data_IF_757318684481
#
_entry.id   IF_757318684481
#
_cell.length_a   1.000
_cell.length_b   1.000
_cell.length_c   1.000
_cell.angle_alpha   90.00
_cell.angle_beta   90.00
_cell.angle_gamma   90.00
#
_symmetry.space_group_name_H-M   'P 1'
#
loop_
_entity.id
_entity.type
_entity.pdbx_description
1 polymer ?
#
# COMPACT_ATOMS: atom_id res chain seq x y z
N UNK A 1 27.93 7.20 31.83
CA UNK A 1 26.95 7.94 32.28
C UNK A 1 25.17 8.01 31.72
N UNK A 2 24.99 6.95 31.97
CA UNK A 2 23.39 6.60 31.65
C UNK A 2 22.79 7.58 32.68
N UNK A 3 22.27 8.86 31.81
CA UNK A 3 21.38 9.95 32.14
C UNK A 3 19.93 8.91 32.54
N UNK A 4 19.51 8.80 33.68
CA UNK A 4 18.02 8.21 33.47
C UNK A 4 17.31 9.53 33.48
N UNK A 5 16.44 8.46 32.27
CA UNK A 5 15.68 9.71 31.11
C UNK A 5 14.69 9.69 32.38
N UNK A 6 14.12 11.27 32.80
CA UNK A 6 13.16 11.47 33.65
C UNK A 6 11.60 10.71 33.15
N UNK A 7 11.14 10.15 33.41
CA UNK A 7 10.02 9.55 32.31
C UNK A 7 8.69 10.57 33.16
N UNK A 8 8.34 11.35 31.84
CA UNK A 8 6.99 11.97 31.67
C UNK A 8 5.74 11.31 32.27
N UNK A 9 5.15 11.48 33.60
CA UNK A 9 3.92 11.50 33.85
C UNK A 9 2.68 11.46 32.37
N UNK A 10 1.48 10.81 32.77
CA UNK A 10 0.53 10.72 31.88
C UNK A 10 -0.46 12.07 31.93
N UNK A 11 -0.53 12.36 32.67
CA UNK A 11 -0.99 13.99 33.08
C UNK A 11 0.03 15.32 32.24
N UNK A 12 0.69 15.26 32.62
CA UNK A 12 1.61 15.74 31.90
C UNK A 12 2.43 15.88 30.51
N UNK A 13 2.13 14.66 29.90
CA UNK A 13 2.08 14.48 28.42
C UNK A 13 0.51 14.79 27.93
N UNK A 14 -0.58 14.51 28.01
CA UNK A 14 -1.89 15.18 28.06
C UNK A 14 -2.05 16.62 28.34
N UNK A 15 -1.19 17.23 29.36
CA UNK A 15 -1.16 18.75 29.39
C UNK A 15 -0.46 19.53 27.93
N UNK A 16 0.46 19.09 27.82
CA UNK A 16 1.01 19.15 26.48
C UNK A 16 0.01 19.21 25.17
N UNK A 17 -0.12 17.88 24.90
CA UNK A 17 -1.59 17.58 23.70
C UNK A 17 -2.27 18.52 23.89
N UNK A 18 -2.80 18.93 24.85
CA UNK A 18 -3.93 19.95 24.90
C UNK A 18 -3.93 21.24 24.38
N UNK A 19 -2.39 21.73 24.22
CA UNK A 19 -1.94 23.14 23.33
C UNK A 19 -2.32 22.42 21.76
N UNK A 20 -2.74 21.46 21.32
CA UNK A 20 -3.33 20.96 19.95
C UNK A 20 -4.92 21.20 19.97
N UNK A 21 -4.94 21.61 21.17
CA UNK A 21 -6.75 22.30 21.54
C UNK A 21 -7.92 21.03 20.65
N UNK A 22 -7.62 19.52 20.43
CA UNK A 22 -8.58 18.68 19.93
C UNK A 22 -8.42 19.36 18.06
N UNK A 23 -7.37 19.10 17.93
CA UNK A 23 -6.85 19.47 16.33
C UNK A 23 -5.32 18.52 15.74
N UNK A 24 -6.11 18.15 14.91
CA UNK A 24 -4.33 17.81 14.30
C UNK A 24 -3.82 18.34 12.94
N UNK A 25 -4.56 19.18 12.43
CA UNK A 25 -3.82 20.31 11.57
C UNK A 25 -2.15 20.57 11.65
N UNK A 26 -1.61 21.42 10.85
CA UNK A 26 -0.13 21.89 10.97
C UNK A 26 0.17 22.90 12.01
N UNK A 27 -1.28 23.82 11.99
CA UNK A 27 -1.03 25.07 13.41
C UNK A 27 -1.18 24.16 14.51
N UNK A 28 -1.96 23.08 15.20
CA UNK A 28 -1.91 22.68 15.95
C UNK A 28 -0.50 21.86 16.44
N UNK A 29 -0.05 21.25 15.36
CA UNK A 29 1.78 20.56 15.60
C UNK A 29 2.35 21.88 15.70
N UNK A 30 2.13 22.91 15.62
CA UNK A 30 3.52 23.99 15.33
C UNK A 30 2.99 24.38 16.92
N UNK A 31 2.21 24.70 17.46
CA UNK A 31 1.45 25.01 18.59
C UNK A 31 2.23 23.79 20.05
N UNK A 32 2.03 22.55 19.55
CA UNK A 32 2.73 21.34 20.36
C UNK A 32 4.71 21.71 20.25
N UNK A 33 4.93 21.98 19.02
CA UNK A 33 6.47 21.92 19.06
C UNK A 33 6.70 23.65 19.85
N UNK A 34 5.95 24.33 19.93
CA UNK A 34 6.61 25.76 20.75
C UNK A 34 6.01 25.28 22.43
N UNK A 35 5.15 24.44 22.52
CA UNK A 35 5.05 24.29 23.94
C UNK A 35 6.21 23.58 24.55
N UNK A 36 6.61 22.33 23.73
CA UNK A 36 7.64 21.55 24.11
C UNK A 36 9.15 22.51 23.71
N UNK A 37 9.46 23.48 22.73
CA UNK A 37 10.69 23.69 22.86
C UNK A 37 10.62 24.62 23.96
N UNK A 38 9.43 25.67 24.83
CA UNK A 38 9.80 26.41 25.62
C UNK A 38 9.66 25.54 26.94
N UNK A 39 9.51 24.41 26.92
CA UNK A 39 9.86 23.57 28.16
C UNK A 39 11.17 22.77 28.20
N UNK A 40 11.87 23.02 26.86
CA UNK A 40 13.50 22.70 26.86
C UNK A 40 13.47 21.33 26.82
N UNK A 41 14.44 20.83 25.84
CA UNK A 41 14.67 19.78 25.12
C UNK A 41 14.71 18.38 25.76
N UNK A 42 15.29 18.40 27.30
CA UNK A 42 14.67 17.40 28.09
C UNK A 42 12.94 16.86 28.26
N UNK A 43 12.29 18.09 28.39
CA UNK A 43 10.98 17.75 28.30
C UNK A 43 10.68 17.26 26.83
N UNK A 44 10.95 17.40 25.77
CA UNK A 44 10.24 17.30 24.25
C UNK A 44 10.87 15.72 24.32
N UNK A 45 12.22 15.08 24.89
CA UNK A 45 12.78 13.69 24.79
C UNK A 45 11.88 12.62 25.72
N UNK A 46 11.53 13.29 26.68
CA UNK A 46 10.35 12.47 27.49
C UNK A 46 8.95 12.50 26.94
N UNK A 47 8.68 13.31 26.44
CA UNK A 47 6.96 13.67 25.46
C UNK A 47 7.60 12.16 24.41
N UNK A 48 8.45 12.27 23.93
CA UNK A 48 8.48 11.08 22.70
C UNK A 48 8.18 9.88 23.34
N UNK A 49 9.71 9.79 24.45
CA UNK A 49 9.18 7.92 24.84
C UNK A 49 7.86 8.28 25.74
N UNK A 50 7.32 9.04 26.04
CA UNK A 50 5.70 9.10 26.19
C UNK A 50 4.39 8.79 25.19
N UNK A 51 5.29 9.64 24.03
CA UNK A 51 4.05 9.76 22.52
C UNK A 51 4.38 7.86 21.86
N UNK A 52 5.41 7.90 22.47
CA UNK A 52 5.63 6.22 21.47
C UNK A 52 5.19 5.20 22.33
N UNK A 53 5.12 5.29 23.56
CA UNK A 53 4.50 4.46 24.67
C UNK A 53 2.66 4.35 24.29
N UNK A 54 2.21 5.66 24.14
CA UNK A 54 1.05 5.77 23.37
C UNK A 54 0.29 5.02 22.38
N UNK A 55 1.28 5.94 21.21
CA UNK A 55 0.88 5.05 19.94
C UNK A 55 1.17 3.32 19.69
N UNK A 56 1.95 3.07 20.59
CA UNK A 56 2.30 1.60 20.33
C UNK A 56 1.10 0.99 21.36
N UNK A 57 0.40 1.51 22.25
CA UNK A 57 -0.78 0.99 22.91
C UNK A 57 -1.99 0.76 22.08
N UNK A 58 -2.08 1.46 20.99
CA UNK A 58 -3.16 1.86 19.52
C UNK A 58 -2.72 0.50 18.97
N UNK A 59 -1.24 0.36 18.85
CA UNK A 59 -0.83 -0.51 17.52
C UNK A 59 -1.36 -1.74 17.82
N UNK A 60 -3.08 -2.21 17.20
CA UNK A 60 -3.55 -3.48 17.58
C UNK A 60 -4.22 -3.87 16.31
N UNK A 61 -4.22 -4.66 16.19
CA UNK A 61 -4.79 -5.69 14.39
C UNK A 61 -6.35 -5.66 14.32
N UNK A 62 -6.64 -5.65 15.41
CA UNK A 62 -8.53 -5.32 15.27
C UNK A 62 -8.58 -3.75 14.76
N UNK A 63 -7.63 -3.00 15.30
CA UNK A 63 -8.30 -1.28 14.62
C UNK A 63 -7.46 -1.25 13.57
N UNK A 64 -6.33 -2.01 13.12
CA UNK A 64 -5.86 -1.75 11.85
C UNK A 64 -6.81 -2.28 10.59
N UNK A 65 -7.59 -3.39 11.33
CA UNK A 65 -8.30 -4.25 9.90
C UNK A 65 -9.79 -3.66 9.92
N UNK A 66 -10.04 -2.22 10.78
CA UNK A 66 -11.20 -1.71 10.72
C UNK A 66 -10.65 -0.33 9.82
N UNK A 67 -11.83 -0.64 8.50
CA UNK A 67 -12.08 0.59 7.38
C UNK A 67 -12.26 1.84 7.93
N UNK A 68 -11.80 2.81 7.96
CA UNK A 68 -12.11 4.40 8.19
C UNK A 68 -12.40 5.14 7.27
N UNK A 69 -12.61 6.42 7.25
CA UNK A 69 -12.72 7.83 6.39
C UNK A 69 -12.06 8.63 7.21
N UNK A 70 -11.13 9.15 6.21
CA UNK A 70 -10.36 10.32 6.89
C UNK A 70 -11.32 11.69 6.71
N UNK A 71 -10.56 12.76 7.00
CA UNK A 71 -10.86 14.21 6.94
C UNK A 71 -9.75 14.36 5.71
N UNK A 72 -10.59 14.52 4.32
CA UNK A 72 -10.03 15.03 3.86
C UNK A 72 -10.45 16.31 2.95
N UNK A 73 -9.08 17.20 2.40
CA UNK A 73 -9.81 18.47 2.06
C UNK A 73 -10.94 18.74 0.64
N UNK A 74 -10.76 17.21 -0.36
CA UNK A 74 -11.72 17.29 -1.20
C UNK A 74 -12.58 16.60 -1.77
N UNK A 75 -13.06 15.60 -0.63
CA UNK A 75 -13.98 14.49 -0.66
C UNK A 75 -15.50 14.74 -0.51
N UNK A 76 -16.35 14.48 -0.56
CA UNK A 76 -18.11 14.02 -0.67
C UNK A 76 -18.17 14.00 0.41
N UNK A 77 -19.37 13.96 1.78
CA UNK A 77 -19.58 13.34 2.78
C UNK A 77 -19.92 11.54 2.56
N UNK A 78 -20.09 11.41 1.33
CA UNK A 78 -20.61 9.97 0.92
C UNK A 78 -19.38 8.82 0.68
N UNK A 79 -18.06 9.22 0.91
CA UNK A 79 -16.82 8.42 0.11
C UNK A 79 -17.30 6.85 1.54
N UNK A 80 -16.53 6.07 0.60
CA UNK A 80 -16.60 4.42 1.00
C UNK A 80 -15.36 4.71 2.31
N UNK A 81 -15.56 4.03 3.49
CA UNK A 81 -14.96 3.68 4.42
C UNK A 81 -12.98 2.94 3.38
N UNK A 82 -12.57 2.98 3.43
CA UNK A 82 -10.72 2.35 2.92
C UNK A 82 -10.33 1.56 4.31
N UNK A 83 -9.72 0.65 3.45
CA UNK A 83 -8.61 0.35 4.31
C UNK A 83 -7.51 0.73 4.60
N UNK A 84 -6.97 0.36 6.07
CA UNK A 84 -6.13 1.05 6.12
C UNK A 84 -4.63 0.21 5.74
N UNK A 85 -3.54 1.26 5.08
CA UNK A 85 -1.77 0.80 4.99
C UNK A 85 -1.03 0.62 6.11
N UNK A 86 -0.24 0.12 6.27
CA UNK A 86 1.19 0.37 7.82
C UNK A 86 1.13 1.72 7.74
N UNK A 87 1.03 2.43 7.33
CA UNK A 87 1.72 4.06 7.53
C UNK A 87 -0.10 4.87 7.92
N UNK A 88 -0.91 4.56 7.23
CA UNK A 88 -2.11 5.31 7.11
C UNK A 88 -2.38 4.97 8.51
N UNK A 89 -2.59 3.60 8.70
CA UNK A 89 -2.76 3.33 10.44
C UNK A 89 -1.79 3.95 11.47
N UNK A 90 -0.22 4.18 11.58
CA UNK A 90 0.63 4.91 11.98
C UNK A 90 -0.40 6.43 12.10
N UNK A 91 -0.36 7.57 11.18
CA UNK A 91 -1.10 8.61 10.88
C UNK A 91 -2.56 8.73 11.30
N UNK A 92 -3.49 7.43 11.61
CA UNK A 92 -4.30 7.61 12.52
C UNK A 92 -3.92 7.36 13.76
N UNK A 93 -3.50 6.41 14.22
CA UNK A 93 -2.87 6.83 15.67
C UNK A 93 -2.50 7.45 16.72
N UNK A 94 -2.08 8.42 15.29
CA UNK A 94 -1.06 9.97 15.65
C UNK A 94 -2.50 10.97 16.02
N UNK A 95 -3.06 10.87 14.90
CA UNK A 95 -4.51 11.48 14.65
C UNK A 95 -5.38 11.58 16.24
N UNK A 96 -5.82 9.94 16.34
CA UNK A 96 -6.57 10.00 18.07
C UNK A 96 -6.07 10.51 19.12
N UNK A 97 -4.26 10.80 19.16
CA UNK A 97 -3.75 10.91 19.97
C UNK A 97 -3.84 12.94 20.34
N UNK A 98 -4.04 13.27 19.26
CA UNK A 98 -4.04 15.13 18.81
C UNK A 98 -5.50 15.13 19.07
N UNK A 99 -6.50 14.06 18.99
CA UNK A 99 -7.65 14.75 19.42
C UNK A 99 -7.75 14.44 21.22
N UNK A 100 -6.83 14.30 21.68
CA UNK A 100 -6.57 14.07 23.30
C UNK A 100 -7.02 12.99 23.94
N UNK A 101 -6.89 13.02 25.22
CA UNK A 101 -6.95 12.18 26.56
C UNK A 101 -8.40 11.48 26.02
N UNK A 102 -9.65 11.90 26.10
CA UNK A 102 -11.01 11.30 26.02
C UNK A 102 -11.00 10.19 24.69
N UNK A 103 -10.77 10.89 23.61
CA UNK A 103 -10.79 10.53 22.03
C UNK A 103 -9.87 9.14 21.94
N UNK A 104 -8.37 9.34 22.88
CA UNK A 104 -7.53 8.27 22.52
C UNK A 104 -8.23 6.90 23.96
N UNK A 105 -9.00 7.27 24.66
CA UNK A 105 -9.53 6.16 26.16
C UNK A 105 -10.74 5.31 25.70
N UNK A 106 -11.81 6.50 24.68
CA UNK A 106 -12.72 5.93 23.90
C UNK A 106 -12.10 4.91 23.10
N UNK A 107 -11.80 5.00 21.92
CA UNK A 107 -10.39 3.95 21.18
C UNK A 107 -10.35 2.79 21.88
N UNK A 108 -9.34 2.90 22.62
CA UNK A 108 -8.70 2.22 23.54
C UNK A 108 -10.14 1.19 23.81
N UNK A 109 -11.46 1.79 24.30
CA UNK A 109 -12.15 1.08 24.99
C UNK A 109 -13.18 0.02 24.33
N UNK A 110 -13.32 0.62 22.81
CA UNK A 110 -14.23 0.12 21.86
C UNK A 110 -13.62 0.48 21.06
N UNK A 111 -12.99 -0.67 19.87
CA UNK A 111 -12.30 -0.25 18.43
C UNK A 111 -13.45 -0.20 17.32
N UNK A 112 -14.62 -0.08 17.96
CA UNK A 112 -15.31 -0.04 16.47
C UNK A 112 -16.29 1.94 16.41
N UNK A 113 -15.39 2.19 17.13
CA UNK A 113 -15.54 3.61 17.36
C UNK A 113 -15.12 4.35 16.24
N UNK A 114 -13.89 3.12 15.94
CA UNK A 114 -13.32 4.09 13.83
C UNK A 114 -14.20 3.76 13.27
N UNK A 115 -15.08 3.01 13.00
CA UNK A 115 -16.40 3.35 12.08
C UNK A 115 -17.46 4.25 11.93
N UNK A 116 -17.19 5.02 13.38
CA UNK A 116 -18.89 5.73 13.85
C UNK A 116 -18.49 7.00 13.21
N UNK A 117 -17.18 7.43 12.65
CA UNK A 117 -16.88 8.85 11.81
C UNK A 117 -15.93 8.85 11.21
N UNK A 118 -15.88 10.47 10.62
CA UNK A 118 -14.37 10.83 10.12
C UNK A 118 -13.10 10.92 10.48
N UNK A 119 -12.06 10.87 10.63
CA UNK A 119 -10.96 10.81 11.26
C UNK A 119 -9.86 11.58 10.78
N UNK A 120 -9.41 12.64 11.82
CA UNK A 120 -8.36 13.36 10.94
C UNK A 120 -6.49 12.33 10.91
N UNK A 121 -6.12 12.30 9.87
CA UNK A 121 -4.72 12.40 10.40
C UNK A 121 -3.26 13.03 11.04
N UNK A 122 -2.33 12.63 11.34
CA UNK A 122 -1.43 13.91 12.39
C UNK A 122 -0.12 12.97 12.11
N UNK A 123 0.55 13.09 10.89
CA UNK A 123 2.09 12.83 10.37
C UNK A 123 2.85 13.30 11.28
N UNK A 124 2.19 14.67 11.44
CA UNK A 124 3.16 16.23 11.62
C UNK A 124 3.75 15.56 13.47
N UNK A 125 2.66 15.07 14.27
CA UNK A 125 3.30 14.67 15.65
C UNK A 125 4.12 13.56 15.79
N UNK A 126 4.34 12.71 14.86
CA UNK A 126 5.45 12.02 15.27
C UNK A 126 6.69 12.44 14.87
N UNK A 127 7.32 13.48 14.58
CA UNK A 127 8.39 14.62 14.21
C UNK A 127 8.27 15.89 15.81
N UNK A 128 7.25 16.11 16.28
CA UNK A 128 7.25 17.34 16.97
C UNK A 128 8.32 17.62 18.34
N UNK A 129 8.47 16.31 18.50
CA UNK A 129 9.35 16.55 19.73
C UNK A 129 10.96 16.57 19.25
N UNK A 130 10.98 15.91 17.73
CA UNK A 130 12.21 15.98 17.55
C UNK A 130 12.53 17.65 17.09
N UNK A 131 11.76 18.14 16.21
CA UNK A 131 11.61 20.04 15.59
C UNK A 131 11.73 20.67 17.19
N UNK A 132 11.22 20.50 18.61
CA UNK A 132 11.48 21.48 19.73
C UNK A 132 12.76 21.12 20.47
N UNK A 133 13.47 19.51 19.90
CA UNK A 133 14.85 19.87 20.50
C UNK A 133 15.90 19.78 19.59
N UNK A 134 15.48 20.19 18.15
CA UNK A 134 16.47 20.61 17.29
C UNK A 134 17.18 19.26 17.15
N UNK A 135 16.86 18.52 16.80
CA UNK A 135 17.52 16.70 16.37
C UNK A 135 16.74 16.19 15.62
N UNK A 136 17.69 15.82 14.70
CA UNK A 136 17.05 14.35 13.48
C UNK A 136 16.03 12.82 14.03
N UNK A 137 16.79 12.68 15.39
CA UNK A 137 15.97 11.34 15.28
C UNK A 137 16.04 11.57 16.98
N UNK A 138 14.84 10.66 17.61
CA UNK A 138 14.93 10.70 19.31
C UNK A 138 14.65 8.81 19.59
N UNK A 139 15.81 7.96 19.48
CA UNK A 139 15.77 6.91 20.48
C UNK A 139 14.38 7.20 21.29
N UNK A 140 13.44 5.83 21.30
CA UNK A 140 12.71 5.36 22.46
C UNK A 140 12.75 4.22 22.64
N UNK A 141 11.80 3.33 23.46
CA UNK A 141 11.62 1.89 24.32
C UNK A 141 11.24 0.76 23.73
N UNK A 142 10.17 1.45 22.76
CA UNK A 142 9.03 0.69 21.85
C UNK A 142 9.42 1.74 20.53
N UNK A 143 9.30 0.60 19.42
CA UNK A 143 8.85 1.20 18.10
C UNK A 143 7.33 1.34 18.28
N UNK A 144 6.76 2.44 17.33
CA UNK A 144 5.46 3.08 17.17
C UNK A 144 4.99 2.70 15.83
N UNK A 145 5.95 1.90 15.40
CA UNK A 145 5.35 1.62 13.93
C UNK A 145 4.49 -0.13 13.86
N UNK A 146 3.37 0.44 13.06
CA UNK A 146 2.23 -0.46 12.68
C UNK A 146 3.09 -2.11 12.63
N UNK A 147 2.25 -2.99 13.55
CA UNK A 147 2.67 -4.00 13.83
C UNK A 147 3.57 -4.78 15.06
N UNK A 148 3.89 -3.57 15.45
CA UNK A 148 5.45 -3.66 16.55
C UNK A 148 5.10 -3.73 17.86
N UNK A 149 3.57 -3.88 18.74
CA UNK A 149 2.87 -4.51 19.73
C UNK A 149 2.57 -6.04 19.04
N UNK A 150 3.40 -6.66 19.48
CA UNK A 150 3.16 -8.04 19.21
C UNK A 150 2.22 -8.84 20.12
N UNK A 151 1.85 -8.15 21.12
CA UNK A 151 0.89 -8.59 22.07
C UNK A 151 -0.64 -8.53 21.61
N UNK A 152 -0.70 -7.50 20.75
CA UNK A 152 -2.26 -7.34 20.16
C UNK A 152 -2.22 -7.12 18.84
N UNK A 153 -0.61 -8.32 18.22
CA UNK A 153 -1.22 -8.59 16.61
C UNK A 153 -1.29 -10.02 16.84
N UNK A 154 -1.76 -10.60 16.12
CA UNK A 154 -2.02 -11.99 15.49
C UNK A 154 -0.47 -12.72 15.00
N UNK A 155 0.45 -13.33 15.77
CA UNK A 155 1.10 -13.76 15.49
C UNK A 155 0.76 -14.13 13.77
N UNK A 156 1.77 -13.72 12.71
CA UNK A 156 1.74 -14.34 11.34
C UNK A 156 1.58 -15.86 11.62
N UNK A 157 0.46 -16.54 11.23
CA UNK A 157 0.52 -17.85 11.27
C UNK A 157 2.21 -17.96 10.53
N UNK A 158 3.05 -18.49 10.99
CA UNK A 158 4.07 -18.77 10.67
C UNK A 158 3.74 -20.34 9.92
N UNK A 159 3.68 -20.27 8.81
CA UNK A 159 3.99 -21.13 7.42
C UNK A 159 5.04 -21.66 8.24
N UNK A 160 5.30 -22.78 8.36
CA UNK A 160 6.97 -23.10 8.53
C UNK A 160 7.17 -22.96 7.13
N UNK A 161 8.29 -22.04 7.47
CA UNK A 161 9.58 -21.96 6.20
C UNK A 161 9.95 -23.45 6.34
N UNK A 162 9.20 -24.78 5.79
CA UNK A 162 9.59 -25.90 5.20
C UNK A 162 10.82 -25.79 4.09
N UNK A 163 11.27 -24.83 3.97
CA UNK A 163 11.83 -24.28 2.80
C UNK A 163 11.34 -24.84 1.55
N UNK A 164 9.77 -24.61 1.47
CA UNK A 164 9.15 -24.40 0.45
C UNK A 164 9.10 -23.35 -0.37
N UNK A 165 10.02 -22.98 -1.24
CA UNK A 165 9.87 -21.81 -1.79
C UNK A 165 8.43 -21.29 -1.67
N UNK A 166 7.91 -20.06 -1.73
CA UNK A 166 6.56 -19.59 -1.88
C UNK A 166 5.83 -19.78 -3.38
N UNK A 167 5.43 -20.46 -3.75
CA UNK A 167 5.12 -21.21 -4.99
C UNK A 167 5.28 -20.01 -6.01
N UNK A 168 6.03 -19.99 -6.81
CA UNK A 168 6.58 -19.01 -8.28
C UNK A 168 5.53 -19.06 -9.17
N UNK A 169 4.84 -17.22 -8.38
CA UNK A 169 3.89 -17.20 -9.51
C UNK A 169 4.40 -17.46 -10.97
N UNK A 170 3.85 -18.40 -11.99
CA UNK A 170 4.27 -18.52 -13.28
C UNK A 170 3.67 -17.35 -13.83
N UNK A 171 2.73 -16.31 -13.92
CA UNK A 171 2.00 -15.41 -14.33
C UNK A 171 2.30 -14.34 -12.88
N UNK A 172 2.28 -13.17 -13.52
CA UNK A 172 1.74 -11.56 -12.59
C UNK A 172 1.73 -10.81 -13.74
N UNK A 173 0.78 -9.74 -12.86
CA UNK A 173 0.42 -8.67 -13.68
C UNK A 173 1.03 -6.58 -12.88
N UNK A 174 1.32 -6.57 -13.71
CA UNK A 174 1.92 -4.93 -13.57
C UNK A 174 1.15 -3.82 -14.61
N UNK A 175 1.51 -2.57 -13.57
CA UNK A 175 0.35 -1.35 -14.42
C UNK A 175 1.85 -0.44 -14.34
N UNK A 176 2.02 0.09 -15.52
CA UNK A 176 2.95 1.08 -16.20
C UNK A 176 2.07 2.45 -16.83
N UNK A 177 2.55 3.36 -15.68
CA UNK A 177 2.37 4.96 -16.39
C UNK A 177 2.85 5.27 -16.93
N UNK A 178 2.99 5.45 -18.30
CA UNK A 178 4.30 6.27 -19.29
C UNK A 178 4.24 7.67 -19.53
N UNK A 179 3.46 8.26 -18.89
CA UNK A 179 3.11 9.68 -18.99
C UNK A 179 4.28 9.81 -18.05
N UNK A 180 4.01 9.46 -16.79
CA UNK A 180 4.39 9.83 -15.27
C UNK A 180 5.60 9.07 -14.56
N UNK A 181 6.72 8.85 -15.51
CA UNK A 181 8.04 7.91 -14.77
C UNK A 181 8.35 8.63 -14.02
N UNK A 182 8.83 7.42 -12.46
CA UNK A 182 9.62 7.82 -11.83
C UNK A 182 10.97 7.79 -11.80
N UNK A 183 11.87 8.96 -11.48
CA UNK A 183 13.50 8.79 -11.91
C UNK A 183 14.08 8.19 -10.26
N UNK A 184 14.96 7.52 -10.63
CA UNK A 184 16.19 6.70 -9.27
C UNK A 184 17.51 6.57 -9.82
N UNK A 185 17.94 5.87 -8.85
CA UNK A 185 18.98 5.18 -8.92
C UNK A 185 19.42 3.77 -8.07
N UNK A 186 19.57 2.83 -8.35
CA UNK A 186 20.56 1.99 -8.32
C UNK A 186 21.85 1.83 -8.26
N UNK A 187 22.56 1.20 -7.30
CA UNK A 187 23.47 0.98 -6.86
C UNK A 187 24.30 -0.49 -7.89
N UNK A 188 25.11 -0.03 -8.58
CA UNK A 188 25.62 -1.34 -9.73
C UNK A 188 26.68 -2.14 -8.88
N UNK A 189 27.00 -3.56 -9.32
CA UNK A 189 28.16 -4.48 -8.74
C UNK A 189 29.30 -3.82 -8.37
N UNK A 190 29.92 -2.29 -8.90
CA UNK A 190 31.07 -1.75 -8.75
C UNK A 190 31.08 -0.66 -8.10
N UNK A 191 29.59 -0.30 -7.18
CA UNK A 191 29.56 0.95 -6.60
C UNK A 191 29.15 1.94 -7.28
N UNK A 192 29.12 2.00 -8.50
CA UNK A 192 28.79 3.06 -9.58
C UNK A 192 27.08 3.25 -9.13
N UNK A 193 26.43 4.53 -9.61
CA UNK A 193 25.02 4.59 -9.56
C UNK A 193 24.81 4.56 -10.98
N UNK A 194 24.00 4.05 -11.15
CA UNK A 194 22.71 3.57 -12.72
C UNK A 194 21.46 4.05 -12.46
N UNK A 195 21.46 4.91 -13.24
CA UNK A 195 19.65 5.46 -13.19
C UNK A 195 19.12 4.61 -13.80
N UNK A 196 18.25 4.40 -12.92
CA UNK A 196 16.86 3.68 -13.17
C UNK A 196 15.51 5.12 -13.50
N UNK A 197 14.61 3.90 -14.73
CA UNK A 197 13.42 4.59 -14.62
C UNK A 197 12.33 3.58 -14.02
N UNK A 198 11.44 3.74 -13.29
CA UNK A 198 10.31 2.79 -12.65
C UNK A 198 8.92 3.72 -13.80
N UNK A 199 8.16 2.73 -14.31
CA UNK A 199 6.84 2.96 -14.27
C UNK A 199 5.80 2.39 -13.00
N UNK A 200 5.75 3.20 -12.45
CA UNK A 200 4.31 2.62 -11.65
C UNK A 200 2.97 2.73 -11.98
N UNK A 201 2.06 1.62 -11.17
CA UNK A 201 0.40 2.31 -11.90
C UNK A 201 0.59 3.78 -11.67
N UNK A 202 -0.65 4.09 -12.74
CA UNK A 202 -1.62 5.08 -12.42
C UNK A 202 -2.20 5.20 -11.11
N UNK A 203 -1.89 6.30 -9.96
CA UNK A 203 -2.49 6.87 -9.17
C UNK A 203 -4.01 6.55 -8.78
N UNK A 204 -4.67 6.78 -9.31
CA UNK A 204 -6.23 6.39 -9.99
C UNK A 204 -6.38 5.20 -9.97
N UNK A 205 -5.71 3.92 -9.77
CA UNK A 205 -5.78 2.71 -9.93
C UNK A 205 -5.23 2.46 -8.58
N UNK A 206 -6.00 1.44 -8.11
CA UNK A 206 -5.48 0.59 -6.64
C UNK A 206 -4.35 -0.11 -6.85
N UNK A 207 -3.34 -0.34 -6.59
CA UNK A 207 -2.42 -1.74 -6.32
C UNK A 207 -3.34 -2.75 -6.34
N UNK A 208 -4.30 -3.16 -5.12
CA UNK A 208 -4.95 -4.31 -5.61
C UNK A 208 -5.91 -4.59 -6.57
N UNK A 209 -6.16 -3.66 -7.11
CA UNK A 209 -6.74 -4.43 -9.43
C UNK A 209 -5.47 -5.34 -9.73
N UNK A 210 -4.63 -4.56 -9.29
CA UNK A 210 -3.06 -6.03 -10.14
C UNK A 210 -2.89 -6.83 -9.45
N UNK A 211 -2.95 -6.68 -8.29
CA UNK A 211 -2.91 -8.08 -7.53
C UNK A 211 -3.97 -9.14 -7.55
N UNK A 212 -5.02 -8.57 -7.64
CA UNK A 212 -6.18 -9.44 -8.17
C UNK A 212 -6.61 -9.99 -9.82
N UNK A 213 -5.80 -9.40 -10.50
CA UNK A 213 -5.60 -9.80 -11.64
C UNK A 213 -4.60 -10.45 -12.27
N UNK A 214 -3.36 -10.67 -10.81
CA UNK A 214 -2.34 -11.19 -10.62
C UNK A 214 -2.63 -12.84 -10.61
N UNK A 215 -3.84 -13.34 -9.26
CA UNK A 215 -4.09 -14.22 -8.84
C UNK A 215 -5.30 -15.07 -9.67
N UNK A 216 -6.20 -14.15 -10.78
CA UNK A 216 -6.75 -14.56 -11.33
C UNK A 216 -6.45 -15.02 -12.82
N UNK A 217 -5.60 -14.45 -13.38
CA UNK A 217 -4.90 -15.16 -14.66
C UNK A 217 -3.59 -16.00 -14.31
N UNK A 218 -3.17 -15.97 -13.44
CA UNK A 218 -2.06 -16.84 -12.78
C UNK A 218 -2.61 -17.98 -12.46
N UNK A 219 -3.77 -18.18 -11.51
CA UNK A 219 -4.94 -19.32 -11.31
C UNK A 219 -5.17 -19.59 -12.68
N UNK A 220 -5.90 -19.16 -13.64
CA UNK A 220 -6.56 -19.74 -15.38
C UNK A 220 -5.05 -20.74 -16.09
N UNK A 221 -4.13 -20.04 -15.68
CA UNK A 221 -2.58 -20.73 -16.65
C UNK A 221 -1.78 -21.73 -15.51
N UNK A 222 -2.08 -21.64 -13.92
CA UNK A 222 -1.72 -22.82 -13.33
C UNK A 222 -2.80 -23.84 -13.45
N UNK A 223 -4.01 -23.63 -13.59
CA UNK A 223 -4.81 -24.96 -13.82
C UNK A 223 -5.00 -25.33 -15.06
N UNK A 224 -4.20 -25.10 -15.87
CA UNK A 224 -3.58 -25.18 -17.19
C UNK A 224 -2.58 -26.16 -17.14
N UNK A 225 -1.82 -26.45 -16.25
CA UNK A 225 -0.58 -27.08 -15.84
C UNK A 225 0.69 -26.07 -16.34
N UNK A 226 0.40 -24.89 -16.14
CA UNK A 226 1.47 -23.74 -16.20
C UNK A 226 1.88 -23.21 -17.09
N UNK A 227 3.12 -22.65 -17.34
CA UNK A 227 3.46 -22.01 -18.50
C UNK A 227 4.49 -23.12 -19.42
N UNK A 228 3.86 -23.28 -20.94
CA UNK A 228 4.87 -23.74 -21.71
C UNK A 228 6.71 -24.04 -21.45
N UNK A 229 7.29 -24.88 -21.92
CA UNK A 229 8.21 -25.40 -22.22
C UNK A 229 9.14 -24.56 -23.04
N UNK A 230 8.58 -23.62 -23.78
CA UNK A 230 8.92 -22.36 -24.69
C UNK A 230 9.15 -21.09 -23.80
N UNK A 231 9.25 -20.98 -22.28
CA UNK A 231 9.61 -19.89 -21.69
C UNK A 231 10.59 -20.29 -21.09
N UNK A 232 10.79 -21.78 -21.33
CA UNK A 232 12.49 -21.91 -20.38
C UNK A 232 12.28 -21.96 -18.88
N UNK A 233 11.65 -21.80 -18.27
CA UNK A 233 11.82 -21.34 -16.70
C UNK A 233 11.23 -20.26 -16.46
N UNK A 234 11.48 -19.29 -17.36
CA UNK A 234 10.82 -17.85 -17.10
C UNK A 234 9.43 -17.44 -16.81
N UNK A 235 9.17 -16.56 -16.15
CA UNK A 235 8.05 -16.12 -15.41
C UNK A 235 7.52 -15.09 -16.86
N UNK A 236 5.84 -15.17 -16.96
CA UNK A 236 5.61 -14.68 -17.90
C UNK A 236 4.68 -13.31 -17.16
N UNK A 237 5.17 -12.04 -17.34
CA UNK A 237 4.76 -10.62 -16.76
C UNK A 237 3.61 -9.68 -18.29
N UNK A 238 2.64 -9.86 -17.21
CA UNK A 238 1.61 -9.49 -18.03
C UNK A 238 1.49 -7.87 -17.59
N UNK A 239 1.88 -6.76 -18.43
CA UNK A 239 1.75 -5.21 -18.03
C UNK A 239 0.80 -4.98 -19.06
N UNK A 240 0.04 -3.83 -18.28
CA UNK A 240 -1.26 -2.90 -18.91
C UNK A 240 -0.26 -1.50 -18.51
N UNK A 241 -0.20 -0.82 -19.98
CA UNK A 241 0.82 0.25 -20.10
C UNK A 241 -0.24 1.33 -20.09
N UNK A 242 -0.34 2.43 -19.85
CA UNK A 242 -1.13 3.69 -19.54
C UNK A 242 -0.51 4.86 -20.39
N UNK A 243 -1.23 5.30 -20.83
CA UNK A 243 -0.53 7.02 -21.56
C UNK A 243 -1.17 6.92 -22.71
N UNK A 244 -0.89 8.50 -23.42
CA UNK A 244 -1.50 8.71 -24.79
C UNK A 244 -0.48 8.71 -25.60
N UNK A 245 0.56 8.07 -25.63
CA UNK A 245 1.14 7.62 -26.42
C UNK A 245 0.79 5.72 -26.80
N UNK A 246 0.04 5.37 -27.79
CA UNK A 246 -0.19 4.40 -28.07
C UNK A 246 0.88 3.34 -28.36
N UNK A 247 1.33 2.20 -27.29
CA UNK A 247 2.19 1.48 -27.46
C UNK A 247 1.60 0.46 -28.39
N UNK A 248 2.62 -0.01 -29.54
CA UNK A 248 2.18 -1.80 -30.00
C UNK A 248 2.35 -2.92 -29.36
N UNK A 249 1.29 -3.49 -29.09
CA UNK A 249 1.54 -4.90 -28.12
C UNK A 249 2.77 -5.42 -28.39
N UNK A 250 3.54 -5.83 -27.79
CA UNK A 250 4.66 -6.65 -27.74
C UNK A 250 5.36 -7.73 -26.73
N UNK A 251 5.30 -8.72 -27.86
CA UNK A 251 6.07 -10.19 -26.83
C UNK A 251 7.58 -10.18 -26.48
N UNK A 252 8.17 -9.84 -25.56
CA UNK A 252 9.73 -9.93 -25.87
C UNK A 252 10.20 -10.58 -24.49
N UNK A 253 11.50 -11.28 -24.59
CA UNK A 253 12.19 -11.37 -23.38
C UNK A 253 13.09 -9.87 -22.61
N UNK A 254 12.93 -9.79 -21.32
CA UNK A 254 13.13 -8.33 -20.71
C UNK A 254 13.38 -9.14 -19.09
N UNK A 255 14.18 -8.30 -18.57
CA UNK A 255 15.20 -8.80 -17.25
C UNK A 255 13.75 -7.97 -16.07
N UNK A 256 13.32 -8.74 -15.39
CA UNK A 256 12.45 -8.02 -13.95
C UNK A 256 13.48 -7.10 -13.04
N UNK A 257 12.56 -5.86 -12.88
CA UNK A 257 13.34 -4.37 -12.02
C UNK A 257 13.91 -4.46 -11.07
N UNK A 258 13.15 -5.92 -10.32
CA UNK A 258 13.25 -6.42 -8.85
C UNK A 258 14.42 -7.11 -8.61
N UNK A 259 14.22 -8.12 -9.59
CA UNK A 259 15.20 -9.47 -9.16
C UNK A 259 15.90 -9.80 -10.41
N UNK A 260 16.14 -8.85 -11.28
CA UNK A 260 17.08 -9.26 -12.50
C UNK A 260 17.01 -10.31 -13.62
N UNK A 261 16.04 -11.23 -12.76
CA UNK A 261 15.95 -12.38 -13.85
C UNK A 261 15.07 -12.15 -15.09
N UNK A 262 15.45 -13.32 -16.26
CA UNK A 262 14.90 -12.71 -17.22
C UNK A 262 13.37 -13.47 -17.08
N UNK A 263 12.22 -12.77 -18.04
CA UNK A 263 11.42 -12.61 -17.64
C UNK A 263 10.31 -12.99 -19.25
N UNK A 264 9.67 -14.02 -19.77
CA UNK A 264 8.42 -13.21 -21.05
C UNK A 264 7.73 -12.48 -20.48
N UNK A 265 7.72 -10.87 -21.62
CA UNK A 265 6.67 -9.42 -20.98
C UNK A 265 6.28 -9.51 -22.21
N UNK A 266 4.93 -9.44 -21.94
CA UNK A 266 3.31 -9.43 -22.82
C UNK A 266 2.77 -7.86 -22.47
N UNK A 267 2.87 -7.10 -23.20
CA UNK A 267 2.08 -5.87 -22.68
C UNK A 267 1.14 -5.41 -24.02
N UNK A 268 0.16 -4.68 -23.18
CA UNK A 268 -1.13 -4.20 -23.57
C UNK A 268 -1.42 -2.42 -23.32
N UNK A 269 -1.79 -1.90 -24.24
CA UNK A 269 -1.95 -0.25 -24.03
C UNK A 269 -3.44 0.31 -23.99
N UNK A 270 -3.43 1.33 -22.54
CA UNK A 270 -5.10 1.83 -22.62
C UNK A 270 -4.45 3.24 -22.46
N UNK A 271 -5.28 4.08 -22.97
CA UNK A 271 -5.34 5.66 -23.06
C UNK A 271 -5.80 5.90 -21.56
N UNK A 272 -5.30 7.35 -20.97
CA UNK A 272 -5.71 7.98 -19.57
C UNK A 272 -7.10 8.24 -19.68
N UNK A 273 -7.38 8.42 -20.61
CA UNK A 273 -8.91 9.34 -21.03
C UNK A 273 -10.23 7.90 -21.09
N UNK A 274 -9.58 7.07 -21.29
CA UNK A 274 -10.52 5.77 -21.42
C UNK A 274 -10.29 4.71 -20.02
N UNK A 275 -9.15 5.27 -19.09
CA UNK A 275 -9.05 4.20 -17.78
C UNK A 275 -9.69 5.00 -17.06
N UNK A 276 -9.16 6.91 -16.85
CA UNK A 276 -10.16 6.94 -15.77
C UNK A 276 -11.53 7.45 -15.94
N UNK A 277 -11.93 6.68 -17.39
CA UNK A 277 -13.66 6.54 -17.55
C UNK A 277 -14.32 5.21 -16.72
N UNK A 278 -13.26 4.75 -16.48
CA UNK A 278 -13.83 3.00 -16.04
C UNK A 278 -15.01 3.93 -14.44
N UNK A 279 -15.75 3.17 -14.45
CA UNK A 279 -16.05 3.18 -13.14
C UNK A 279 -15.34 2.38 -12.26
N UNK A 280 -15.46 2.98 -10.70
CA UNK A 280 -14.73 2.57 -9.48
C UNK A 280 -14.38 0.89 -9.26
N UNK A 281 -16.04 0.38 -9.25
CA UNK A 281 -16.52 -0.91 -9.30
C UNK A 281 -15.89 -1.90 -9.99
N UNK A 282 -15.38 -1.61 -11.09
CA UNK A 282 -15.35 -2.30 -12.45
C UNK A 282 -13.68 -2.82 -12.88
N UNK A 283 -12.92 -1.39 -12.07
CA UNK A 283 -11.42 -1.20 -12.69
C UNK A 283 -10.52 -2.09 -12.52
N UNK A 284 -10.64 -3.52 -11.35
CA UNK A 284 -10.14 -4.44 -11.41
C UNK A 284 -10.56 -5.77 -12.19
N UNK A 285 -12.02 -5.68 -12.65
CA UNK A 285 -12.13 -6.28 -13.80
C UNK A 285 -11.63 -5.79 -15.64
N UNK A 286 -11.32 -4.63 -15.69
CA UNK A 286 -10.89 -3.88 -16.46
C UNK A 286 -9.70 -4.51 -16.50
N UNK A 287 -9.07 -4.23 -15.80
CA UNK A 287 -7.55 -4.45 -15.94
C UNK A 287 -7.25 -6.04 -15.52
N UNK A 288 -7.76 -6.69 -15.37
CA UNK A 288 -7.89 -8.20 -15.47
C UNK A 288 -8.21 -8.70 -16.73
N UNK A 289 -9.01 -7.73 -17.53
CA UNK A 289 -9.31 -8.44 -18.92
C UNK A 289 -8.28 -7.92 -19.97
N UNK A 290 -7.70 -6.56 -19.25
CA UNK A 290 -6.72 -6.36 -20.44
C UNK A 290 -4.79 -6.82 -20.58
N UNK A 291 -4.81 -7.71 -18.71
CA UNK A 291 -3.62 -9.05 -18.34
C UNK A 291 -4.21 -10.34 -18.87
N UNK A 292 -5.18 -10.22 -18.82
CA UNK A 292 -5.81 -11.67 -20.13
C UNK A 292 -5.67 -11.84 -21.05
N UNK A 293 -5.76 -10.62 -22.17
CA UNK A 293 -5.30 -10.28 -23.63
C UNK A 293 -3.51 -10.04 -23.74
N UNK A 294 -2.70 -9.62 -22.81
CA UNK A 294 -1.48 -9.91 -22.64
C UNK A 294 -1.26 -11.34 -22.88
N UNK A 295 -1.41 -12.05 -21.76
CA UNK A 295 -1.23 -13.22 -21.67
C UNK A 295 -1.22 -14.05 -22.77
N UNK A 296 -3.15 -13.80 -23.38
CA UNK A 296 -3.22 -14.88 -24.84
C UNK A 296 -2.51 -14.08 -25.74
N UNK A 297 -1.57 -13.45 -25.94
CA UNK A 297 -0.53 -12.65 -26.93
C UNK A 297 0.78 -13.58 -26.71
N UNK A 298 1.30 -13.81 -25.32
CA UNK A 298 2.58 -14.36 -25.41
C UNK A 298 2.19 -16.34 -24.97
N UNK A 299 0.81 -16.22 -25.07
CA UNK A 299 0.69 -18.38 -24.75
C UNK A 299 0.35 -18.93 -26.35
N UNK A 300 1.21 -19.79 -26.34
CA UNK A 300 0.81 -21.00 -27.94
C UNK A 300 -1.20 -20.81 -28.23
N UNK A 301 -1.34 -20.95 -29.52
CA UNK A 301 -3.06 -20.76 -29.68
C UNK A 301 -3.46 -21.87 -29.14
N UNK A 302 -2.55 -22.75 -28.97
CA UNK A 302 -3.40 -24.78 -28.30
C UNK A 302 -3.08 -24.74 -27.11
N UNK A 303 -2.71 -23.47 -26.12
CA UNK A 303 -2.48 -23.44 -24.48
C UNK A 303 -3.56 -23.58 -23.96
N UNK A 304 -3.67 -24.93 -22.82
CA UNK A 304 -4.83 -25.52 -22.45
C UNK A 304 -6.08 -23.97 -21.47
N UNK A 305 -5.29 -23.20 -21.05
CA UNK A 305 -5.55 -22.09 -20.51
C UNK A 305 -6.36 -20.92 -21.24
N UNK A 306 -6.38 -20.45 -22.56
CA UNK A 306 -6.70 -19.99 -23.49
C UNK A 306 -8.58 -19.63 -23.57
N UNK A 307 -9.83 -20.73 -22.88
CA UNK A 307 -10.44 -20.52 -22.94
C UNK A 307 -11.03 -19.67 -21.97
N UNK A 308 -10.37 -19.63 -20.69
CA UNK A 308 -10.69 -18.75 -19.51
C UNK A 308 -10.25 -17.86 -19.59
N UNK A 309 -9.02 -17.60 -20.11
CA UNK A 309 -8.07 -16.25 -20.44
C UNK A 309 -9.08 -15.42 -21.36
N UNK A 310 -9.73 -16.08 -22.45
CA UNK A 310 -10.85 -15.24 -23.17
C UNK A 310 -11.96 -14.52 -22.63
N UNK A 311 -12.51 -15.78 -21.49
CA UNK A 311 -13.79 -15.48 -20.98
C UNK A 311 -12.92 -14.49 -19.50
N UNK A 312 -11.66 -14.09 -19.06
CA UNK A 312 -11.73 -13.04 -18.14
C UNK A 312 -11.59 -11.75 -18.99
N UNK A 313 -11.00 -11.60 -20.61
CA UNK A 313 -10.89 -10.96 -21.41
C UNK A 313 -12.22 -10.10 -22.07
N UNK A 314 -12.76 -10.70 -21.70
CA UNK A 314 -14.68 -10.85 -22.50
C UNK A 314 -14.92 -10.22 -21.60
N UNK A 315 -15.12 -10.39 -20.06
CA UNK A 315 -15.92 -9.68 -19.02
C UNK A 315 -16.23 -8.46 -18.87
N UNK A 316 -14.47 -7.69 -19.35
CA UNK A 316 -14.61 -6.67 -18.81
C UNK A 316 -15.28 -5.45 -20.18
N UNK A 317 -15.60 -5.64 -21.24
CA UNK A 317 -15.48 -5.00 -22.11
C UNK A 317 -17.07 -4.75 -22.93
N UNK A 318 -17.64 -5.26 -21.72
CA UNK A 318 -19.66 -5.20 -22.00
C UNK A 318 -19.85 -6.47 -22.86
N UNK A 319 -18.55 -6.89 -23.53
CA UNK A 319 -19.06 -8.19 -24.31
C UNK A 319 -20.08 -9.48 -23.98
N UNK A 320 -21.07 -9.72 -24.11
CA UNK A 320 -21.97 -10.86 -23.63
C UNK A 320 -20.98 -11.83 -24.03
N UNK A 321 -20.15 -12.61 -22.96
CA UNK A 321 -19.90 -13.68 -23.77
C UNK A 321 -20.97 -14.78 -24.86
N UNK A 322 -20.35 -14.54 -25.94
CA UNK A 322 -21.31 -15.39 -26.96
C UNK A 322 -20.64 -16.68 -26.38
N UNK A 323 -21.80 -17.39 -26.11
CA UNK A 323 -21.99 -19.05 -25.79
C UNK A 323 -21.90 -19.48 -26.91
N UNK A 324 -20.98 -20.37 -27.51
CA UNK A 324 -20.56 -20.86 -28.93
C UNK A 324 -21.95 -21.60 -28.30
N UNK A 325 -23.10 -21.74 -29.60
CA UNK A 325 -23.82 -23.04 -29.44
C UNK A 325 -23.54 -24.22 -29.82
N UNK A 326 -23.47 -24.71 -29.20
CA UNK A 326 -23.31 -26.25 -28.97
C UNK A 326 -23.89 -27.08 -30.23
N UNK A 327 -23.44 -26.99 -31.35
CA UNK A 327 -23.75 -27.83 -32.72
C UNK A 327 -23.83 -28.77 -32.52
N UNK A 328 -25.26 -29.85 -32.36
CA UNK A 328 -26.20 -31.09 -32.42
C UNK A 328 -25.48 -31.43 -33.89
#
# INVERSE_FOLDING_TARGET
MRLLRRTMSGDDFWTLIDSMEGQADDDAVERLVDALAAAGRARALAFQERLARVLHELDREMLAAQPVRFEDEDEDEDDEPIPLSDDSFLYLRAGIVALGRETYAAVLADPAALASRVWPECEGLLYAAEEAAGVEYIETKVSFETGTNVEHWSQPEVVPDDGVPAPRRVVWVDGEDLDDPLGGFRMAEDGGEEELVAHIPPRYLNHGAFFAASDLVNQAVEASGGLPDAFGGRSLACVVQFGEQVVVPEVRVARDDFDGKEVMRSSVWVSHDEARAWPKPERTARVTALAARAALAALPPDHGARPELEALASVALGLEPTHAADGT
#
